data_IF_882812664170
#
_entry.id   IF_882812664170
#
_cell.length_a   1.000
_cell.length_b   1.000
_cell.length_c   1.000
_cell.angle_alpha   90.00
_cell.angle_beta   90.00
_cell.angle_gamma   90.00
#
_symmetry.space_group_name_H-M   'P 1'
#
loop_
_entity.id
_entity.type
_entity.pdbx_description
1 polymer ?
#
# COMPACT_ATOMS: atom_id res chain seq x y z
N UNK A 1 5.43 13.35 9.45
CA UNK A 1 6.24 12.61 11.10
C UNK A 1 4.67 12.03 10.90
N UNK A 2 4.88 10.87 11.79
CA UNK A 2 4.02 9.94 12.20
C UNK A 2 3.42 10.46 13.90
N UNK A 3 2.47 10.93 13.96
CA UNK A 3 1.71 11.07 15.43
C UNK A 3 1.02 9.79 15.78
N UNK A 4 1.42 9.81 17.09
CA UNK A 4 0.04 8.52 17.86
C UNK A 4 -1.60 8.95 17.04
N UNK A 5 -2.03 7.60 17.20
CA UNK A 5 -3.09 7.68 16.91
C UNK A 5 -3.10 7.80 15.15
N UNK A 6 -2.51 8.17 14.67
CA UNK A 6 -2.97 7.86 12.92
C UNK A 6 -3.12 6.50 12.56
N UNK A 7 -3.83 6.70 11.26
CA UNK A 7 -4.34 5.67 10.64
C UNK A 7 -3.81 5.97 9.00
N UNK A 8 -3.24 4.70 8.56
CA UNK A 8 -3.12 4.36 7.36
C UNK A 8 -4.18 4.13 6.21
N UNK A 9 -5.13 4.53 5.38
CA UNK A 9 -5.61 3.83 4.71
C UNK A 9 -5.36 4.40 3.21
N UNK A 10 -6.40 3.39 2.27
CA UNK A 10 -6.38 3.57 1.02
C UNK A 10 -7.64 2.78 0.61
N UNK A 11 -8.18 3.25 -0.90
CA UNK A 11 -9.69 2.04 -1.55
C UNK A 11 -8.24 1.79 -3.06
N UNK A 12 -8.80 0.78 -2.74
CA UNK A 12 -8.48 -0.31 -3.95
C UNK A 12 -9.51 -1.30 -5.46
N UNK A 13 -9.60 -1.15 -6.17
CA UNK A 13 -10.14 -2.01 -7.18
C UNK A 13 -9.01 -3.03 -7.54
N UNK A 14 -9.32 -3.78 -7.76
CA UNK A 14 -9.21 -4.98 -8.81
C UNK A 14 -9.83 -5.01 -9.93
N UNK A 15 -8.99 -5.49 -11.28
CA UNK A 15 -9.66 -5.87 -12.45
C UNK A 15 -9.02 -7.12 -12.90
N UNK A 16 -9.40 -8.21 -13.83
CA UNK A 16 -8.70 -9.14 -14.49
C UNK A 16 -7.80 -9.94 -13.44
N UNK A 17 -8.59 -9.99 -12.57
CA UNK A 17 -7.65 -10.53 -11.65
C UNK A 17 -7.69 -12.15 -11.39
N UNK A 18 -5.61 -11.97 -11.81
CA UNK A 18 -5.20 -12.94 -12.14
C UNK A 18 -3.60 -13.60 -11.28
N UNK A 19 -3.80 -13.40 -10.01
CA UNK A 19 -3.30 -13.10 -8.79
C UNK A 19 -2.29 -12.18 -7.86
N UNK A 20 -1.78 -12.55 -7.06
CA UNK A 20 -1.67 -11.30 -6.23
C UNK A 20 -0.51 -10.35 -6.66
N UNK A 21 -0.49 -9.17 -6.96
CA UNK A 21 0.35 -8.26 -7.71
C UNK A 21 0.70 -7.08 -7.02
N UNK A 22 -0.15 -6.82 -5.51
CA UNK A 22 0.02 -5.67 -5.04
C UNK A 22 0.81 -5.95 -3.50
N UNK A 23 2.06 -5.01 -3.35
CA UNK A 23 2.49 -5.13 -2.17
C UNK A 23 2.88 -3.42 -1.48
N UNK A 24 2.05 -3.71 -0.17
CA UNK A 24 2.54 -2.47 0.60
C UNK A 24 3.06 -2.36 0.90
N UNK A 25 4.65 -1.36 1.45
CA UNK A 25 6.02 -1.51 2.08
C UNK A 25 5.63 -0.23 2.54
N UNK A 26 6.48 -0.21 4.00
CA UNK A 26 6.87 0.98 4.72
C UNK A 26 8.32 0.83 5.27
N UNK A 27 8.91 2.04 4.96
CA UNK A 27 10.53 2.33 4.83
C UNK A 27 10.16 3.91 6.50
N UNK A 28 11.30 3.06 7.44
CA UNK A 28 11.77 4.09 7.94
C UNK A 28 13.07 5.33 7.66
N UNK A 29 13.84 4.23 6.69
CA UNK A 29 14.93 4.75 6.73
C UNK A 29 15.38 5.29 5.03
N UNK A 30 14.42 5.44 4.26
CA UNK A 30 14.05 5.72 2.76
C UNK A 30 14.50 7.06 2.55
N UNK A 31 15.49 7.63 1.95
CA UNK A 31 15.69 9.19 2.00
C UNK A 31 14.82 10.08 1.43
N UNK A 32 13.96 9.08 0.71
CA UNK A 32 13.02 10.16 -0.08
C UNK A 32 13.36 10.41 -1.79
N UNK A 33 14.76 10.81 -2.29
CA UNK A 33 15.11 11.30 -3.67
C UNK A 33 15.09 9.40 -4.16
N UNK A 34 14.47 9.98 -5.07
CA UNK A 34 13.97 8.78 -6.37
C UNK A 34 14.93 8.54 -7.23
N UNK A 35 15.47 7.54 -6.79
CA UNK A 35 16.65 6.75 -7.00
C UNK A 35 16.66 5.11 -7.12
N UNK A 36 17.30 4.13 -8.04
CA UNK A 36 17.13 3.01 -7.95
C UNK A 36 17.98 2.54 -6.53
N UNK A 37 18.88 2.86 -6.63
CA UNK A 37 19.87 2.95 -5.50
C UNK A 37 19.21 3.00 -3.82
N UNK A 38 18.65 4.48 -3.63
CA UNK A 38 17.91 4.93 -2.16
C UNK A 38 17.12 3.71 -2.41
N UNK A 39 16.25 3.43 -3.40
CA UNK A 39 14.97 2.70 -3.12
C UNK A 39 15.66 1.33 -2.70
N UNK A 40 16.88 0.73 -3.10
CA UNK A 40 17.24 -0.53 -2.70
C UNK A 40 18.03 -0.73 -1.52
N UNK A 41 18.37 0.78 -1.18
CA UNK A 41 18.93 0.49 0.40
C UNK A 41 18.31 0.97 1.41
N UNK A 42 16.86 0.98 0.90
CA UNK A 42 16.27 1.39 2.44
C UNK A 42 15.60 -0.29 2.39
N UNK A 43 15.36 -0.05 4.11
CA UNK A 43 14.43 -1.33 4.77
C UNK A 43 13.19 -1.58 4.60
N UNK A 44 12.84 -2.03 3.57
CA UNK A 44 11.02 -1.83 3.70
C UNK A 44 10.19 -3.34 4.48
N UNK A 45 9.44 -2.73 4.99
CA UNK A 45 8.91 -3.68 5.64
C UNK A 45 7.27 -4.27 5.06
N UNK A 46 6.92 -5.17 4.26
CA UNK A 46 5.83 -5.54 3.77
C UNK A 46 4.85 -5.53 4.99
N UNK A 47 3.46 -4.65 4.46
CA UNK A 47 2.71 -4.53 5.38
C UNK A 47 1.08 -4.93 4.66
N UNK A 48 1.10 -5.38 3.77
CA UNK A 48 0.25 -6.07 2.78
C UNK A 48 -1.37 -6.78 3.29
N UNK A 49 -0.53 -7.97 4.37
CA UNK A 49 -1.41 -8.43 5.08
C UNK A 49 -2.21 -7.81 6.14
N UNK A 50 -1.60 -6.66 6.44
CA UNK A 50 -2.96 -5.42 7.15
C UNK A 50 -4.22 -4.77 6.32
N UNK A 51 -4.24 -5.32 5.34
CA UNK A 51 -5.60 -4.59 4.36
C UNK A 51 -5.72 -5.66 3.57
N UNK A 52 -6.46 -5.61 2.85
CA UNK A 52 -7.92 -6.36 2.01
C UNK A 52 -7.63 -6.20 0.71
N UNK A 53 -6.67 -6.61 -0.14
CA UNK A 53 -6.66 -6.66 -1.67
C UNK A 53 -7.72 -7.60 -1.90
N UNK A 54 -8.89 -7.12 -2.88
CA UNK A 54 -9.61 -8.46 -3.67
C UNK A 54 -8.71 -9.14 -4.57
N UNK A 55 -9.62 -10.26 -4.24
CA UNK A 55 -9.09 -11.40 -5.47
C UNK A 55 -10.24 -11.64 -6.45
N UNK A 56 -10.78 -10.60 -7.14
CA UNK A 56 -11.77 -10.96 -7.77
C UNK A 56 -12.30 -9.38 -8.64
N UNK A 57 -13.16 -9.21 -9.73
CA UNK A 57 -13.50 -10.11 -10.37
C UNK A 57 -12.61 -10.80 -11.64
N UNK A 58 -12.16 -11.98 -12.16
CA UNK A 58 -11.76 -12.74 -12.94
C UNK A 58 -11.96 -12.10 -14.10
N UNK A 59 -12.97 -11.70 -14.58
CA UNK A 59 -13.50 -10.95 -15.97
C UNK A 59 -14.10 -9.81 -15.49
N UNK A 60 -13.81 -8.32 -16.37
CA UNK A 60 -14.09 -7.02 -15.91
C UNK A 60 -13.43 -6.12 -15.01
N UNK A 61 -13.98 -4.99 -14.34
CA UNK A 61 -13.44 -4.44 -13.23
C UNK A 61 -14.20 -4.58 -11.67
N UNK A 62 -13.54 -4.40 -10.79
CA UNK A 62 -14.56 -4.65 -9.54
C UNK A 62 -15.07 -3.02 -9.52
N UNK A 63 -15.79 -3.15 -8.25
CA UNK A 63 -15.70 -1.78 -7.47
C UNK A 63 -14.75 -0.96 -6.81
N UNK A 64 -14.23 -0.15 -6.75
CA UNK A 64 -13.49 1.13 -5.78
C UNK A 64 -13.76 0.95 -4.12
N UNK A 65 -13.47 0.08 -3.72
CA UNK A 65 -13.39 -0.19 -2.07
C UNK A 65 -12.44 0.12 -1.25
N UNK A 66 -12.87 0.38 0.42
CA UNK A 66 -11.36 0.78 1.00
C UNK A 66 -10.38 -0.50 0.97
N UNK A 67 -9.65 -0.57 1.54
CA UNK A 67 -8.95 -1.90 1.70
C UNK A 67 -8.82 -1.75 3.38
N UNK A 68 -9.58 -1.57 4.11
CA UNK A 68 -8.84 -1.12 5.47
C UNK A 68 -8.28 0.20 6.05
N UNK A 69 -7.56 0.14 7.59
CA UNK A 69 -7.35 1.03 7.90
C UNK A 69 -6.09 0.19 8.55
N UNK A 70 -4.50 1.02 8.87
CA UNK A 70 -3.51 0.14 9.89
C UNK A 70 -3.60 1.07 10.26
N UNK A 71 -3.02 0.81 11.56
CA UNK A 71 -2.61 1.73 12.88
C UNK A 71 -0.87 2.34 12.60
N UNK A 72 -1.08 3.21 12.71
CA UNK A 72 0.83 3.85 12.52
C UNK A 72 1.12 4.20 13.94
N UNK A 73 0.50 3.56 15.15
CA UNK A 73 1.62 3.73 16.49
C UNK A 73 2.55 3.23 16.59
N UNK A 74 3.35 2.16 15.83
CA UNK A 74 4.76 1.87 16.27
C UNK A 74 5.31 2.89 15.28
N UNK A 75 5.06 4.00 14.37
CA UNK A 75 6.19 4.43 13.79
C UNK A 75 5.76 6.10 14.77
N UNK A 76 5.05 6.46 15.25
CA UNK A 76 5.23 7.81 16.11
C UNK A 76 6.17 8.17 16.13
N UNK A 77 6.01 9.44 16.19
CA UNK A 77 7.91 10.01 16.20
C UNK A 77 8.63 10.17 14.92
N UNK A 78 8.44 9.30 13.88
CA UNK A 78 9.33 8.85 12.48
C UNK A 78 8.56 9.66 11.63
N UNK A 79 9.45 10.10 10.55
CA UNK A 79 9.22 9.77 8.90
C UNK A 79 8.80 8.41 8.53
N UNK A 80 8.38 8.62 7.75
CA UNK A 80 7.78 7.21 6.76
C UNK A 80 7.87 7.35 5.51
N UNK A 81 8.05 6.81 4.77
CA UNK A 81 7.52 6.38 3.68
C UNK A 81 7.08 5.35 2.81
N UNK A 82 5.71 5.21 2.54
CA UNK A 82 4.46 4.36 1.71
C UNK A 82 4.69 3.57 0.42
N UNK A 83 5.36 2.85 -0.34
CA UNK A 83 5.63 2.59 -1.23
C UNK A 83 4.46 1.26 -1.68
N UNK A 84 3.49 1.39 -2.93
CA UNK A 84 2.82 0.22 -3.34
C UNK A 84 3.89 -0.55 -4.92
N UNK A 85 3.90 -1.39 -4.38
CA UNK A 85 4.60 -2.20 -5.51
C UNK A 85 3.76 -2.96 -6.37
N UNK A 86 4.05 -3.15 -7.48
CA UNK A 86 2.93 -4.01 -8.67
C UNK A 86 4.43 -5.16 -9.29
N UNK A 87 3.72 -6.44 -8.69
CA UNK A 87 5.24 -7.34 -9.49
C UNK A 87 4.04 -8.17 -10.36
N UNK A 88 3.92 -8.12 -11.40
CA UNK A 88 3.13 -8.90 -12.44
C UNK A 88 3.87 -9.23 -13.53
N UNK A 89 3.32 -10.38 -14.11
CA UNK A 89 3.94 -10.89 -15.55
C UNK A 89 2.60 -11.09 -16.69
N UNK A 90 3.36 -12.09 -17.74
CA UNK A 90 2.51 -11.87 -18.43
C UNK A 90 1.20 -12.45 -18.04
N UNK A 91 1.65 -13.42 -17.22
CA UNK A 91 0.45 -14.63 -17.44
C UNK A 91 -0.07 -14.03 -15.34
N UNK A 92 0.61 -13.52 -14.41
CA UNK A 92 0.19 -12.64 -13.51
C UNK A 92 -0.28 -11.06 -13.70
N UNK A 93 -1.10 -10.69 -14.56
CA UNK A 93 -0.98 -8.87 -14.98
C UNK A 93 -2.42 -8.33 -14.36
N UNK A 94 -2.66 -8.69 -13.07
CA UNK A 94 -4.32 -7.85 -12.66
C UNK A 94 -3.95 -6.44 -12.48
N UNK A 95 -5.17 -6.40 -12.86
CA UNK A 95 -5.22 -4.96 -13.07
C UNK A 95 -5.48 -4.13 -11.42
N UNK A 96 -4.76 -2.65 -11.41
CA UNK A 96 -5.12 -2.49 -9.55
C UNK A 96 -4.97 -0.85 -10.21
N UNK A 97 -5.96 -0.18 -8.83
CA UNK A 97 -6.56 1.07 -8.88
C UNK A 97 -6.65 1.91 -7.49
N UNK A 98 -5.70 2.28 -7.81
CA UNK A 98 -5.64 2.68 -6.29
C UNK A 98 -6.02 4.09 -5.79
N UNK A 99 -6.95 4.60 -5.10
CA UNK A 99 -7.09 6.20 -4.43
C UNK A 99 -7.49 6.51 -3.44
N UNK A 100 -7.97 7.58 -3.02
CA UNK A 100 -7.76 8.41 -1.34
C UNK A 100 -6.93 7.89 -0.77
N UNK A 101 -5.47 7.62 -0.82
CA UNK A 101 -4.35 7.29 -0.20
C UNK A 101 -4.18 8.06 1.38
N UNK A 102 -4.12 7.68 2.04
CA UNK A 102 -4.01 8.24 3.26
C UNK A 102 -4.01 8.50 5.00
N UNK A 103 -2.87 8.95 5.16
CA UNK A 103 -2.27 8.55 6.95
C UNK A 103 -2.89 10.21 7.38
N UNK A 104 -3.83 9.72 8.53
CA UNK A 104 -4.36 11.00 9.22
C UNK A 104 -4.97 10.30 10.73
N UNK A 105 -4.92 11.18 11.62
CA UNK A 105 -5.34 10.95 13.06
C UNK A 105 -7.06 10.47 12.91
N UNK A 106 -7.34 9.85 13.41
CA UNK A 106 -8.77 9.24 13.87
C UNK A 106 -9.57 10.53 14.61
N UNK A 107 -10.57 10.90 14.00
CA UNK A 107 -11.62 11.86 14.78
C UNK A 107 -12.50 11.37 15.64
N UNK A 108 -12.96 11.50 16.61
CA UNK A 108 -14.21 10.85 17.17
C UNK A 108 -15.29 12.30 17.28
#
# INVERSE_FOLDING_TARGET
MITKGDLFSFDVCTGYYKGDVLSVLISEDYVGAASKANLERATWVDVTSSFNIPKEPVSGYGKLATAGTMNMDKYAGKNVYIAFKYSGSSSVNTTIQLDNIKVSVKRV
#
